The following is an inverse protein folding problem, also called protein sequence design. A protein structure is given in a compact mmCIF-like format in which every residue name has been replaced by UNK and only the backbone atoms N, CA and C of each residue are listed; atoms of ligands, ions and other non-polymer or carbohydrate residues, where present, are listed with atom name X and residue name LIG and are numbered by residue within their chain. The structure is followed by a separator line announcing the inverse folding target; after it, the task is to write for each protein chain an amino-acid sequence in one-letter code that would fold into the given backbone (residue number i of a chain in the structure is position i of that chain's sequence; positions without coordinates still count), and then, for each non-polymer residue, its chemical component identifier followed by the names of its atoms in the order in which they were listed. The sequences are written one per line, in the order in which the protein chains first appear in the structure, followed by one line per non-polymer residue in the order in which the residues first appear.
data_IF_126087495901
#
_entry.id   IF_126087495901
#
_cell.length_a   1.000
_cell.length_b   1.000
_cell.length_c   1.000
_cell.angle_alpha   90.00
_cell.angle_beta   90.00
_cell.angle_gamma   90.00
#
_symmetry.space_group_name_H-M   'P 1'
#
loop_
_entity.id
_entity.type
_entity.pdbx_description
1 polymer ?
#
# COMPACT_ATOMS: atom_id res chain seq x y z
N UNK A 1 18.96 -7.73 2.00
CA UNK A 1 18.62 -7.50 3.06
C UNK A 1 16.91 -7.84 2.75
N UNK A 2 16.31 -8.80 3.07
CA UNK A 2 14.60 -9.54 2.40
C UNK A 2 13.87 -8.33 2.73
N UNK A 3 13.03 -7.48 2.02
CA UNK A 3 12.20 -6.62 2.80
C UNK A 3 11.28 -7.14 3.99
N UNK A 4 11.50 -6.84 4.61
CA UNK A 4 10.60 -7.40 6.07
C UNK A 4 9.32 -7.65 6.22
N UNK A 5 8.50 -6.64 5.32
CA UNK A 5 7.39 -5.66 5.32
C UNK A 5 6.00 -6.69 4.99
N UNK A 6 6.49 -7.29 3.80
CA UNK A 6 5.26 -8.22 3.09
C UNK A 6 5.64 -9.32 3.54
N UNK A 7 6.69 -10.23 4.09
CA UNK A 7 6.79 -11.63 3.68
C UNK A 7 6.29 -12.04 5.05
N UNK A 8 5.67 -11.91 5.79
CA UNK A 8 5.18 -12.20 7.09
C UNK A 8 3.58 -11.58 7.15
N UNK A 9 2.57 -11.69 6.32
CA UNK A 9 1.30 -11.68 6.97
C UNK A 9 0.93 -12.02 8.29
N UNK A 10 1.84 -13.04 8.83
CA UNK A 10 1.68 -13.26 10.22
C UNK A 10 1.96 -12.53 11.16
N UNK A 11 3.35 -11.76 11.14
CA UNK A 11 3.53 -10.97 11.90
C UNK A 11 3.05 -9.70 12.07
N UNK A 12 2.41 -9.08 11.03
CA UNK A 12 1.34 -8.09 11.01
C UNK A 12 0.22 -8.04 12.30
N UNK A 13 -0.30 -9.35 12.71
CA UNK A 13 -1.09 -9.44 13.12
C UNK A 13 -0.60 -10.00 15.20
N UNK A 14 0.44 -10.19 15.22
CA UNK A 14 0.99 -10.56 16.54
C UNK A 14 2.15 -9.53 17.23
N UNK A 15 2.37 -8.54 16.24
CA UNK A 15 3.08 -7.61 17.01
C UNK A 15 2.32 -5.78 16.93
N UNK A 16 1.63 -6.15 17.94
CA UNK A 16 0.64 -5.17 18.60
C UNK A 16 1.04 -5.10 19.90
N UNK A 17 2.48 -5.29 20.23
CA UNK A 17 2.31 -5.31 21.82
C UNK A 17 4.42 -4.79 21.39
N UNK A 18 4.55 -3.48 22.39
CA UNK A 18 5.45 -2.90 22.84
C UNK A 18 5.69 -1.90 21.83
N UNK A 19 5.77 -0.83 21.86
CA UNK A 19 6.35 0.53 21.67
C UNK A 19 5.66 1.96 22.94
N UNK A 20 5.97 1.95 23.93
CA UNK A 20 5.89 2.97 24.84
C UNK A 20 7.40 3.69 25.26
N UNK A 21 7.74 4.77 24.99
CA UNK A 21 8.31 5.59 25.42
C UNK A 21 8.42 7.41 25.01
N UNK A 22 7.77 8.40 26.42
CA UNK A 22 8.13 8.78 27.01
C UNK A 22 8.28 10.28 25.72
N UNK A 23 7.55 10.68 24.51
CA UNK A 23 7.15 11.88 24.25
C UNK A 23 5.75 12.44 23.64
N UNK A 24 5.23 12.00 24.93
CA UNK A 24 3.59 11.91 24.03
C UNK A 24 2.61 12.99 24.11
N UNK A 25 3.12 14.14 24.95
CA UNK A 25 2.03 15.22 24.96
C UNK A 25 2.58 16.11 23.27
N UNK A 26 3.65 15.90 22.82
CA UNK A 26 3.92 17.02 21.56
C UNK A 26 3.39 16.06 20.31
N UNK A 27 3.84 14.79 20.40
CA UNK A 27 3.15 13.51 19.24
C UNK A 27 1.71 14.13 18.73
N UNK A 28 1.16 13.74 20.21
CA UNK A 28 -0.63 14.10 19.80
C UNK A 28 -1.06 15.21 19.07
N UNK A 29 -0.19 16.55 18.97
CA UNK A 29 -1.02 17.42 18.33
C UNK A 29 -0.46 17.06 17.39
N UNK A 30 0.79 16.74 16.51
CA UNK A 30 1.37 16.13 15.40
C UNK A 30 0.76 15.08 15.00
N UNK A 31 -0.01 14.37 15.37
CA UNK A 31 -0.70 13.01 15.09
C UNK A 31 -1.60 13.25 13.85
N UNK A 32 -2.72 14.57 14.45
CA UNK A 32 -3.62 14.89 13.87
C UNK A 32 -3.79 15.83 12.46
N UNK A 33 -2.72 16.39 12.87
CA UNK A 33 -2.17 17.56 11.64
C UNK A 33 -1.07 16.45 10.39
N UNK A 34 -0.71 15.84 10.95
CA UNK A 34 -0.02 14.58 9.75
C UNK A 34 -1.42 13.76 9.02
N UNK A 35 -2.18 13.27 10.09
CA UNK A 35 -2.95 12.58 9.15
C UNK A 35 -4.00 13.33 8.24
N UNK A 36 -4.49 14.53 8.75
CA UNK A 36 -4.82 15.78 7.85
C UNK A 36 -4.18 16.04 6.40
N UNK A 37 -2.73 16.12 6.81
CA UNK A 37 -2.00 16.83 5.57
C UNK A 37 -1.77 15.69 4.55
N UNK A 38 -1.73 14.36 5.31
CA UNK A 38 -1.99 13.06 4.37
C UNK A 38 -3.25 13.15 3.70
N UNK A 39 -4.35 13.26 3.91
CA UNK A 39 -5.75 13.53 3.42
C UNK A 39 -5.57 14.36 2.34
N UNK A 40 -5.41 15.53 2.81
CA UNK A 40 -5.23 17.10 1.32
C UNK A 40 -4.34 16.65 0.57
N UNK A 41 -3.58 15.68 0.53
CA UNK A 41 -2.43 15.10 0.03
C UNK A 41 -3.19 14.45 -1.31
N UNK A 42 -4.20 13.08 -0.49
CA UNK A 42 -4.53 12.20 -1.27
C UNK A 42 -5.39 12.73 -2.33
N UNK A 43 -6.48 13.68 -1.95
CA UNK A 43 -7.51 14.89 -2.35
C UNK A 43 -6.90 15.34 -3.23
N UNK A 44 -5.55 16.16 -3.37
CA UNK A 44 -5.44 16.66 -4.41
C UNK A 44 -4.54 15.55 -5.17
N UNK A 45 -4.32 14.64 -5.40
CA UNK A 45 -3.53 14.00 -6.38
C UNK A 45 -5.00 13.08 -6.96
N UNK A 46 -5.90 13.26 -6.32
CA UNK A 46 -7.19 11.92 -7.11
C UNK A 46 -7.72 13.11 -8.06
N UNK A 47 -7.22 14.40 -7.81
CA UNK A 47 -7.45 15.70 -9.41
C UNK A 47 -6.49 15.69 -10.31
N UNK A 48 -5.44 14.85 -10.01
CA UNK A 48 -4.53 15.01 -10.98
C UNK A 48 -4.44 13.95 -12.55
N UNK A 49 -4.61 14.53 -13.76
CA UNK A 49 -4.63 13.85 -14.96
C UNK A 49 -4.06 12.61 -15.17
N UNK A 50 -4.81 11.42 -15.24
CA UNK A 50 -4.41 10.49 -15.32
C UNK A 50 -4.38 9.23 -14.15
N UNK A 51 -4.95 10.29 -13.47
CA UNK A 51 -5.69 9.41 -11.62
C UNK A 51 -6.96 8.98 -12.22
N UNK A 52 -7.31 7.38 -11.89
CA UNK A 52 -8.58 7.59 -11.77
C UNK A 52 -8.86 6.40 -10.14
N UNK A 53 -10.04 6.71 -9.76
CA UNK A 53 -10.97 6.21 -8.92
C UNK A 53 -11.41 4.70 -8.27
N UNK A 54 -11.01 4.10 -7.53
CA UNK A 54 -11.27 2.57 -7.02
C UNK A 54 -12.09 2.91 -6.28
N UNK A 55 -12.46 1.67 -5.29
CA UNK A 55 -13.88 1.76 -4.24
C UNK A 55 -12.66 2.43 -2.96
N UNK A 56 -13.52 2.91 -2.14
CA UNK A 56 -12.92 3.33 -0.72
C UNK A 56 -12.15 4.33 -0.71
N UNK A 57 -12.00 4.92 -1.58
CA UNK A 57 -11.05 6.23 -1.60
C UNK A 57 -9.50 5.91 -2.03
N UNK A 58 -9.31 4.47 -2.83
CA UNK A 58 -8.43 4.01 -3.30
C UNK A 58 -8.10 5.15 -4.52
N UNK A 59 -6.67 5.36 -5.18
CA UNK A 59 -6.78 6.01 -7.17
C UNK A 59 -5.65 5.01 -6.97
N UNK A 60 -5.33 4.85 -8.27
CA UNK A 60 -4.28 4.76 -9.47
C UNK A 60 -4.38 5.45 -10.42
N UNK A 61 -2.91 5.59 -10.78
CA UNK A 61 -2.40 5.61 -11.98
C UNK A 61 -1.78 4.75 -13.01
N UNK A 62 -1.87 4.34 -14.48
CA UNK A 62 -1.45 3.36 -15.00
C UNK A 62 -0.45 3.84 -15.30
N UNK A 63 0.77 3.13 -15.12
CA UNK A 63 2.17 3.37 -15.70
C UNK A 63 2.52 2.37 -16.74
N UNK A 64 2.31 1.11 -17.17
CA UNK A 64 1.79 0.21 -18.29
C UNK A 64 0.72 -0.25 -17.84
N UNK A 65 0.53 -1.28 -19.07
CA UNK A 65 -0.64 -1.98 -19.63
C UNK A 65 -0.28 -3.59 -19.67
N UNK A 66 -0.85 -4.37 -19.15
CA UNK A 66 -0.70 -5.94 -19.33
C UNK A 66 -1.23 -6.27 -20.17
N UNK A 67 -1.63 -7.65 -20.06
CA UNK A 67 -2.40 -8.79 -21.03
C UNK A 67 -3.61 -8.69 -20.80
N UNK A 68 -4.93 -7.73 -21.42
CA UNK A 68 -6.28 -7.63 -20.59
C UNK A 68 -7.36 -8.50 -21.24
N UNK A 69 -6.77 -9.68 -21.83
CA UNK A 69 -7.33 -10.98 -22.38
C UNK A 69 -7.29 -12.18 -20.92
N UNK A 70 -6.66 -11.66 -20.03
CA UNK A 70 -6.43 -12.80 -19.06
C UNK A 70 -7.22 -12.03 -18.16
N UNK A 71 -7.46 -12.97 -16.92
CA UNK A 71 -8.34 -12.70 -15.63
C UNK A 71 -7.79 -12.28 -14.41
N UNK A 72 -8.21 -11.30 -13.70
CA UNK A 72 -8.02 -10.51 -13.08
C UNK A 72 -8.10 -11.33 -11.13
N UNK A 73 -7.22 -11.17 -10.59
CA UNK A 73 -7.05 -11.95 -9.06
C UNK A 73 -8.71 -12.01 -8.49
N UNK A 74 -8.55 -13.30 -7.64
CA UNK A 74 -9.80 -13.15 -6.74
C UNK A 74 -8.84 -13.10 -5.64
N UNK A 75 -9.85 -13.31 -4.28
CA UNK A 75 -8.77 -12.47 -2.84
C UNK A 75 -8.29 -14.04 -2.32
N UNK A 76 -9.08 -14.72 -2.85
CA UNK A 76 -8.40 -16.31 -2.78
C UNK A 76 -6.77 -16.82 -3.32
N UNK A 77 -6.53 -16.10 -4.33
CA UNK A 77 -5.66 -16.30 -5.67
C UNK A 77 -4.33 -15.97 -4.72
N UNK A 78 -3.30 -17.15 -5.07
CA UNK A 78 -1.99 -16.32 -4.41
C UNK A 78 -1.42 -15.40 -6.38
N UNK A 79 -0.94 -14.36 -5.49
CA UNK A 79 -0.51 -13.30 -6.89
C UNK A 79 1.27 -13.28 -6.23
N UNK A 80 2.13 -12.88 -7.64
CA UNK A 80 3.23 -12.73 -7.76
C UNK A 80 3.51 -11.31 -8.07
N UNK A 81 3.94 -10.44 -7.34
CA UNK A 81 4.22 -8.91 -7.88
C UNK A 81 5.49 -8.43 -6.91
N UNK A 82 5.85 -7.51 -8.19
CA UNK A 82 6.90 -6.56 -7.76
C UNK A 82 6.29 -5.02 -7.37
N UNK A 83 6.36 -4.42 -6.72
CA UNK A 83 6.41 -3.15 -5.36
C UNK A 83 7.10 -2.50 -5.21
N UNK A 84 6.60 -1.12 -4.61
CA UNK A 84 7.74 -0.49 -4.19
C UNK A 84 7.02 0.96 -3.02
N UNK A 85 6.71 0.74 -2.00
CA UNK A 85 5.92 1.34 -0.94
C UNK A 85 6.53 2.82 -0.59
N UNK A 86 6.18 3.87 -0.94
CA UNK A 86 6.19 5.14 0.16
C UNK A 86 5.66 6.03 0.37
N UNK A 87 6.34 6.78 1.50
CA UNK A 87 5.07 7.83 1.87
C UNK A 87 4.99 9.14 1.33
N UNK A 88 3.79 9.80 1.36
CA UNK A 88 3.34 11.30 0.54
C UNK A 88 4.97 12.22 0.40
N UNK A 89 5.76 11.90 1.53
CA UNK A 89 6.90 12.89 1.41
C UNK A 89 7.99 12.06 0.81
N UNK A 90 7.51 11.27 -0.49
CA UNK A 90 8.90 10.48 -0.94
C UNK A 90 9.52 9.29 -0.47
N UNK A 91 9.33 9.08 0.94
CA UNK A 91 10.25 8.17 1.51
C UNK A 91 9.79 6.74 1.57
N UNK A 92 10.87 5.93 0.76
CA UNK A 92 10.69 4.49 0.65
C UNK A 92 10.35 3.65 1.69
N UNK A 93 9.61 2.95 2.20
CA UNK A 93 9.39 1.87 3.55
C UNK A 93 9.98 0.39 3.24
N UNK A 94 9.53 -0.21 1.83
CA UNK A 94 9.72 -0.91 1.85
C UNK A 94 9.55 -1.07 -0.01
N UNK A 95 10.15 -1.86 -0.65
CA UNK A 95 10.27 -2.26 -1.95
C UNK A 95 11.21 -3.90 -2.17
N UNK A 96 10.29 -4.77 -3.24
CA UNK A 96 10.67 -6.32 -3.72
C UNK A 96 11.60 -6.32 -5.16
N UNK A 97 11.69 -4.82 -5.44
CA UNK A 97 12.66 -4.53 -6.77
C UNK A 97 13.82 -4.91 -7.29
N UNK A 98 14.46 -4.88 -5.55
CA UNK A 98 15.96 -5.45 -5.89
C UNK A 98 16.06 -6.76 -5.18
N UNK A 99 15.01 -7.55 -5.17
CA UNK A 99 14.59 -8.95 -4.57
C UNK A 99 13.81 -10.05 -4.73
N UNK A 100 13.32 -11.10 -4.58
CA UNK A 100 12.53 -11.61 -4.88
C UNK A 100 11.52 -11.29 -4.97
N UNK A 101 10.12 -11.33 -6.03
CA UNK A 101 8.97 -11.31 -5.99
C UNK A 101 8.16 -11.38 -4.83
N UNK A 102 7.34 -10.50 -4.63
CA UNK A 102 5.93 -10.84 -3.39
C UNK A 102 5.46 -11.85 -3.87
N UNK A 103 5.30 -12.84 -3.08
CA UNK A 103 4.09 -14.45 -3.73
C UNK A 103 3.10 -14.70 -2.33
N UNK A 104 2.00 -14.19 -2.60
CA UNK A 104 1.23 -14.36 -1.27
C UNK A 104 -0.35 -14.36 -1.22
N UNK A 105 -0.87 -14.88 -0.78
CA UNK A 105 -2.55 -14.81 -1.15
C UNK A 105 -3.01 -13.01 -0.89
N UNK A 106 -4.17 -13.13 -1.86
CA UNK A 106 -3.90 -11.72 -2.16
C UNK A 106 -4.96 -11.12 -0.56
N UNK A 107 -6.18 -11.65 -0.02
CA UNK A 107 -6.72 -11.77 1.09
C UNK A 107 -5.96 -11.29 2.23
N UNK A 108 -4.62 -11.60 2.41
CA UNK A 108 -3.81 -11.45 2.92
C UNK A 108 -3.17 -10.05 3.53
N UNK A 109 -3.55 -9.73 2.11
CA UNK A 109 -2.84 -8.02 2.15
C UNK A 109 -3.45 -6.41 2.63
N UNK A 110 -3.26 -5.74 2.75
CA UNK A 110 -3.80 -4.28 3.30
C UNK A 110 -5.17 -4.38 2.23
N UNK A 111 -6.10 -3.72 2.86
CA UNK A 111 -7.47 -3.58 1.90
C UNK A 111 -7.44 -3.14 0.72
N UNK A 112 -6.21 -1.68 0.80
CA UNK A 112 -5.89 -1.19 -0.86
C UNK A 112 -5.03 -2.00 -1.66
N UNK A 113 -4.57 -2.80 -1.39
CA UNK A 113 -3.90 -4.40 -2.17
C UNK A 113 -4.97 -4.76 -3.09
N UNK A 114 -5.81 -5.24 -1.84
CA UNK A 114 -7.24 -6.43 -2.45
C UNK A 114 -7.87 -5.91 -3.78
N UNK A 115 -8.28 -4.31 -3.14
CA UNK A 115 -9.26 -3.49 -4.14
C UNK A 115 -8.51 -3.13 -5.72
N UNK A 116 -7.23 -2.83 -5.53
CA UNK A 116 -6.96 -2.53 -6.73
C UNK A 116 -6.12 -3.48 -7.61
N UNK A 117 -5.77 -4.80 -6.67
CA UNK A 117 -5.28 -6.05 -7.33
C UNK A 117 -6.21 -6.61 -8.16
N UNK A 118 -7.59 -6.47 -7.73
CA UNK A 118 -8.49 -7.17 -8.17
C UNK A 118 -9.17 -6.82 -9.58
N UNK A 119 -8.41 -5.56 -10.06
CA UNK A 119 -9.04 -4.98 -11.37
C UNK A 119 -7.94 -4.85 -11.94
N UNK A 120 -6.61 -5.26 -11.73
CA UNK A 120 -5.12 -5.87 -12.64
C UNK A 120 -5.29 -6.79 -13.18
N UNK A 121 -4.58 -6.82 -14.28
CA UNK A 121 -4.33 -7.85 -15.59
C UNK A 121 -2.91 -8.02 -14.98
N UNK A 122 -2.35 -9.61 -15.30
CA UNK A 122 -0.58 -10.25 -15.49
C UNK A 122 0.09 -8.90 -16.20
N UNK A 123 0.97 -8.25 -15.99
CA UNK A 123 1.45 -7.54 -16.20
C UNK A 123 1.38 -6.01 -16.52
N UNK A 124 0.02 -5.58 -15.93
CA UNK A 124 -0.24 -3.92 -15.15
C UNK A 124 0.77 -3.89 -14.57
N UNK A 125 1.16 -2.54 -14.96
CA UNK A 125 2.06 -2.00 -13.37
C UNK A 125 1.58 -0.75 -13.37
N UNK A 126 0.71 -0.29 -12.21
CA UNK A 126 0.12 0.91 -11.11
C UNK A 126 0.75 1.46 -10.40
N UNK A 127 0.61 2.96 -10.38
CA UNK A 127 0.57 3.20 -8.88
C UNK A 127 -0.14 3.60 -8.27
N UNK A 128 -0.34 2.96 -7.17
CA UNK A 128 -1.66 2.76 -6.10
C UNK A 128 -1.63 3.73 -5.36
N UNK A 129 -2.56 4.78 -4.73
CA UNK A 129 -2.90 5.35 -3.61
C UNK A 129 -3.97 5.05 -2.78
N UNK A 130 -3.96 4.66 -1.51
CA UNK A 130 -4.15 4.08 -0.42
C UNK A 130 -4.19 4.91 0.40
N UNK A 131 -5.60 5.36 1.00
CA UNK A 131 -5.59 6.48 2.37
C UNK A 131 -6.01 5.13 3.77
N UNK A 132 -5.27 6.18 4.54
CA UNK A 132 -4.77 5.19 5.96
C UNK A 132 -5.82 4.27 6.08
N UNK A 133 -6.85 4.56 6.03
CA UNK A 133 -8.10 3.53 6.23
C UNK A 133 -8.55 1.90 5.92
N UNK A 134 -7.58 2.14 4.56
CA UNK A 134 -7.19 1.14 3.68
C UNK A 134 -5.88 0.51 3.53
N UNK A 135 -5.24 1.35 4.39
CA UNK A 135 -3.45 0.71 5.06
C UNK A 135 -3.74 0.10 6.53
N UNK A 136 -3.01 1.06 6.91
CA UNK A 136 -2.46 0.55 8.77
C UNK A 136 -3.04 1.59 9.69
N UNK A 137 -3.89 2.47 8.96
CA UNK A 137 -5.20 3.55 9.85
C UNK A 137 -4.32 4.06 10.81
N UNK A 138 -4.60 4.22 11.78
CA UNK A 138 -3.98 5.12 12.60
C UNK A 138 -2.36 4.27 13.47
N UNK A 139 -2.61 3.11 13.39
CA UNK A 139 -1.23 2.71 13.80
C UNK A 139 -0.06 2.55 13.31
N UNK A 140 0.86 2.89 13.67
CA UNK A 140 2.33 3.39 13.43
C UNK A 140 3.05 1.82 13.00
N UNK A 141 3.83 1.78 11.89
CA UNK A 141 4.69 0.77 10.95
C UNK A 141 5.86 0.98 11.07
N UNK A 142 7.27 0.32 11.21
CA UNK A 142 8.18 0.88 10.79
C UNK A 142 8.26 1.64 9.91
N UNK A 143 8.91 2.94 10.30
CA UNK A 143 8.85 3.82 8.37
C UNK A 143 7.49 4.70 8.18
N UNK A 144 6.72 4.08 9.04
CA UNK A 144 5.09 4.18 8.14
C UNK A 144 4.41 5.09 9.38
N UNK A 145 4.27 6.65 9.86
CA UNK A 145 3.91 6.73 10.52
C UNK A 145 2.15 6.25 10.54
N UNK A 146 1.28 6.35 11.83
CA UNK A 146 -0.10 6.41 11.71
C UNK A 146 -0.90 7.37 11.02
N UNK A 147 -1.60 7.12 10.39
CA UNK A 147 -2.75 8.03 9.78
C UNK A 147 -1.97 8.63 7.91
N UNK A 148 -0.72 7.79 7.70
CA UNK A 148 -0.24 8.11 6.54
C UNK A 148 -1.14 7.27 5.14
N UNK A 149 -0.90 8.31 4.56
CA UNK A 149 -1.20 7.62 2.64
C UNK A 149 -0.32 7.20 2.55
N UNK A 150 -0.62 5.79 1.79
CA UNK A 150 0.75 4.92 1.21
C UNK A 150 0.56 5.17 -0.31
N UNK A 151 2.01 5.04 -0.73
CA UNK A 151 2.13 5.38 -2.39
C UNK A 151 2.54 3.65 -2.62
N UNK A 152 1.63 3.00 -3.83
CA UNK A 152 2.61 1.75 -4.04
C UNK A 152 2.92 1.90 -5.40
N UNK A 153 4.06 1.70 -5.93
CA UNK A 153 4.42 1.25 -7.40
C UNK A 153 4.39 -0.24 -7.50
N UNK A 154 3.59 -0.89 -8.20
CA UNK A 154 3.42 -2.12 -8.23
C UNK A 154 2.87 -2.63 -9.65
N UNK A 155 2.79 -3.98 -9.59
CA UNK A 155 3.40 -4.54 -11.03
C UNK A 155 3.12 -6.25 -10.58
N UNK A 156 2.15 -6.79 -11.71
CA UNK A 156 1.26 -8.14 -11.23
C UNK A 156 1.79 -9.24 -11.85
N UNK A 157 2.73 -9.70 -11.67
CA UNK A 157 3.38 -10.87 -12.25
C UNK A 157 2.81 -12.32 -12.89
N UNK A 158 1.55 -12.72 -12.19
CA UNK A 158 1.48 -13.81 -12.14
C UNK A 158 0.16 -14.06 -10.88
N UNK A 159 -0.75 -14.70 -11.65
CA UNK A 159 -1.63 -15.16 -10.38
C UNK A 159 -1.69 -16.91 -10.08
N UNK A 160 -1.82 -17.34 -8.96
CA UNK A 160 -1.82 -18.64 -8.78
C UNK A 160 -2.58 -19.36 -8.21
#
# INVERSE_FOLDING_TARGET
MAPLFLKNAWVILCKMQYFCSENDFDMKKNKGQYAQANRDWLVAKSKEDGVMALSKGVYYKVLAEGDHSGATPTPGNVITAHYTGKTIDGKQFDSSRDDVPLACRLRDLIEGWIIAMQQMHVGDRWEVYIPAEMGYGKFSQPGIPGGSTLIFDMELLAIN
#
